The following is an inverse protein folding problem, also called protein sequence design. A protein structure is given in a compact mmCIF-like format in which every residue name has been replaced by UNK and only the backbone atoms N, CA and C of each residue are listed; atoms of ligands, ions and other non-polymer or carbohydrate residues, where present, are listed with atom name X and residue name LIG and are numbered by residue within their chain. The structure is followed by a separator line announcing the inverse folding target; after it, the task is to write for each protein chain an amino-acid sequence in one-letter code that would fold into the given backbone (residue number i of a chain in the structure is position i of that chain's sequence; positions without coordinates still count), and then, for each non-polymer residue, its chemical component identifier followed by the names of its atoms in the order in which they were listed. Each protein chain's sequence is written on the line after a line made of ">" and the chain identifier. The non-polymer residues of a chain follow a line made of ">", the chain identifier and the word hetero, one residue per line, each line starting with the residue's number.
data_IF_437987848499
#
_entry.id   IF_437987848499
#
_cell.length_a   1.000
_cell.length_b   1.000
_cell.length_c   1.000
_cell.angle_alpha   90.00
_cell.angle_beta   90.00
_cell.angle_gamma   90.00
#
_symmetry.space_group_name_H-M   'P 1'
#
loop_
_entity.id
_entity.type
_entity.pdbx_description
1 polymer ?
#
# COMPACT_ATOMS: atom_id res chain seq x y z
N UNK A 1 0.74 4.21 18.23
CA UNK A 1 -0.29 4.08 18.41
C UNK A 1 -0.47 2.71 18.12
N UNK A 2 -1.99 1.91 18.27
CA UNK A 2 -2.37 0.51 18.09
C UNK A 2 -4.04 0.91 18.18
N UNK A 3 -4.47 -0.14 17.25
CA UNK A 3 -5.66 -0.22 16.75
C UNK A 3 -6.38 -1.23 17.54
N UNK A 4 -7.23 -1.15 18.16
CA UNK A 4 -7.64 -2.14 18.62
C UNK A 4 -9.03 -2.93 17.84
N UNK A 5 -9.03 -3.54 17.08
CA UNK A 5 -9.27 -3.90 15.65
C UNK A 5 -9.96 -5.58 16.17
N UNK A 6 -10.89 -6.40 15.58
CA UNK A 6 -11.60 -7.39 15.59
C UNK A 6 -10.54 -8.39 14.74
N UNK A 7 -10.46 -9.34 15.03
CA UNK A 7 -9.61 -9.85 14.20
C UNK A 7 -10.44 -11.64 13.50
N UNK A 8 -11.83 -11.29 13.99
CA UNK A 8 -12.45 -12.87 13.83
C UNK A 8 -13.29 -12.14 12.51
N UNK A 9 -13.51 -13.26 11.73
CA UNK A 9 -14.59 -12.92 10.45
C UNK A 9 -14.85 -14.36 10.08
N UNK A 10 -16.32 -14.05 9.20
CA UNK A 10 -16.45 -15.40 8.29
C UNK A 10 -16.35 -15.07 6.99
N UNK A 11 -16.49 -16.48 6.01
CA UNK A 11 -15.50 -16.91 5.12
C UNK A 11 -16.93 -15.50 4.43
N UNK A 12 -17.90 -15.61 4.51
CA UNK A 12 -19.09 -14.82 4.01
C UNK A 12 -19.05 -13.27 4.00
N UNK A 13 -18.25 -12.26 5.12
CA UNK A 13 -17.95 -11.53 5.44
C UNK A 13 -16.87 -10.83 4.52
N UNK A 14 -15.85 -12.25 4.39
CA UNK A 14 -14.94 -11.93 3.54
C UNK A 14 -14.99 -11.86 1.99
N UNK A 15 -15.95 -12.87 1.30
CA UNK A 15 -16.90 -12.46 0.35
C UNK A 15 -17.34 -11.16 -0.12
N UNK A 16 -18.19 -10.98 0.83
CA UNK A 16 -18.93 -9.53 0.69
C UNK A 16 -18.06 -8.42 0.46
N UNK A 17 -16.92 -8.30 1.92
CA UNK A 17 -15.84 -7.38 1.62
C UNK A 17 -15.01 -7.62 -0.30
N UNK A 18 -14.34 -8.88 -0.33
CA UNK A 18 -14.17 -8.74 -1.57
C UNK A 18 -14.97 -7.89 -2.70
N UNK A 19 -15.78 -8.37 -2.66
CA UNK A 19 -16.94 -8.33 -4.39
C UNK A 19 -16.62 -6.79 -4.33
N UNK A 20 -16.97 -6.34 -3.02
CA UNK A 20 -17.52 -4.50 -2.70
C UNK A 20 -16.04 -3.97 -3.08
N UNK A 21 -14.67 -4.33 -2.90
CA UNK A 21 -13.47 -3.92 -3.46
C UNK A 21 -13.38 -4.16 -4.53
N UNK A 22 -13.44 -5.20 -5.44
CA UNK A 22 -13.62 -5.79 -6.82
C UNK A 22 -14.58 -5.09 -7.80
N UNK A 23 -15.58 -4.44 -7.51
CA UNK A 23 -16.98 -3.31 -7.64
C UNK A 23 -15.94 -2.48 -7.71
N UNK A 24 -15.69 -1.58 -6.67
CA UNK A 24 -15.16 0.04 -6.53
C UNK A 24 -13.68 -0.10 -7.55
N UNK A 25 -13.21 -1.27 -7.30
CA UNK A 25 -11.88 -1.43 -8.23
C UNK A 25 -12.20 -1.15 -9.37
N UNK A 26 -13.41 -1.61 -10.19
CA UNK A 26 -13.23 -1.58 -11.37
C UNK A 26 -13.79 -0.56 -11.81
N UNK A 27 -14.87 0.11 -10.96
CA UNK A 27 -15.39 1.86 -11.13
C UNK A 27 -14.61 2.68 -11.49
N UNK A 28 -13.54 2.63 -10.47
CA UNK A 28 -12.01 3.16 -10.55
C UNK A 28 -11.39 3.43 -11.55
N UNK A 29 -11.07 1.80 -12.14
CA UNK A 29 -10.20 1.60 -13.21
C UNK A 29 -10.92 2.38 -14.57
N UNK A 30 -11.91 1.81 -14.92
CA UNK A 30 -13.45 2.42 -15.84
C UNK A 30 -13.08 3.82 -15.75
N UNK A 31 -12.90 4.77 -14.59
CA UNK A 31 -12.90 6.26 -14.33
C UNK A 31 -11.68 6.74 -15.35
N UNK A 32 -10.25 6.14 -15.19
CA UNK A 32 -9.14 6.54 -14.76
C UNK A 32 -8.93 5.79 -16.20
N UNK A 33 -9.15 4.53 -16.88
CA UNK A 33 -8.77 3.83 -17.69
C UNK A 33 -10.00 3.52 -18.93
N UNK A 34 -10.46 4.07 -19.47
CA UNK A 34 -11.82 3.37 -20.36
C UNK A 34 -11.27 1.95 -21.00
N UNK A 35 -10.28 1.79 -21.85
CA UNK A 35 -10.11 0.60 -22.26
C UNK A 35 -9.62 -0.81 -20.94
N UNK A 36 -10.50 -1.27 -21.05
CA UNK A 36 -10.81 -2.97 -19.84
C UNK A 36 -9.15 -3.14 -19.60
N UNK A 37 -8.60 -3.46 -20.71
CA UNK A 37 -7.36 -4.10 -20.84
C UNK A 37 -6.31 -3.90 -20.99
N UNK A 38 -6.31 -2.09 -20.39
CA UNK A 38 -5.12 -0.98 -20.28
C UNK A 38 -5.00 -1.50 -18.91
N UNK A 39 -3.56 -1.26 -18.42
CA UNK A 39 -3.58 -1.45 -16.70
C UNK A 39 -3.78 0.80 -16.87
N UNK A 40 -3.79 1.18 -15.89
CA UNK A 40 -4.25 2.52 -15.21
C UNK A 40 -2.71 2.79 -15.43
N UNK A 41 -2.44 4.45 -16.18
CA UNK A 41 -0.66 5.03 -16.19
C UNK A 41 -1.04 5.59 -14.86
N UNK A 42 0.83 5.46 -14.58
CA UNK A 42 1.00 6.77 -13.60
C UNK A 42 2.03 7.47 -13.58
N UNK A 43 1.64 9.01 -14.30
CA UNK A 43 2.82 9.83 -15.13
C UNK A 43 3.31 10.85 -14.04
N UNK A 44 2.61 10.80 -13.18
CA UNK A 44 3.00 11.93 -11.84
C UNK A 44 4.45 11.79 -11.17
N UNK A 45 5.06 12.52 -10.63
CA UNK A 45 6.32 12.43 -10.57
C UNK A 45 5.38 11.88 -8.70
N UNK A 46 6.48 11.65 -7.86
CA UNK A 46 6.29 11.67 -6.43
C UNK A 46 6.34 12.96 -6.28
N UNK A 47 7.07 13.61 -6.52
CA UNK A 47 7.10 15.15 -5.82
C UNK A 47 5.92 15.94 -6.21
N UNK A 48 5.41 15.68 -6.75
CA UNK A 48 3.64 15.98 -7.46
C UNK A 48 2.99 15.41 -6.48
N UNK A 49 3.00 13.55 -6.17
CA UNK A 49 2.29 13.13 -5.10
C UNK A 49 2.61 13.47 -3.56
N UNK A 50 3.74 13.92 -3.14
CA UNK A 50 3.81 14.38 -2.03
C UNK A 50 2.89 15.66 -1.58
N UNK A 51 2.81 16.16 -2.75
CA UNK A 51 2.06 18.39 -1.99
C UNK A 51 0.33 17.39 -1.91
N UNK A 52 0.29 16.73 -2.48
CA UNK A 52 -1.34 16.10 -2.08
C UNK A 52 -1.64 15.25 -1.11
N UNK A 53 -0.73 14.21 -1.18
CA UNK A 53 -0.92 13.07 -0.18
C UNK A 53 -1.68 13.35 1.57
N UNK A 54 -0.92 14.64 1.87
CA UNK A 54 -1.36 14.69 3.39
C UNK A 54 -3.06 15.29 3.30
N UNK A 55 -3.67 15.56 2.29
CA UNK A 55 -4.65 15.76 2.52
C UNK A 55 -5.99 14.52 2.81
N UNK A 56 -5.41 13.25 1.96
CA UNK A 56 -5.95 11.89 2.17
C UNK A 56 -6.39 11.68 3.56
N UNK A 57 -5.36 12.43 4.80
CA UNK A 57 -5.77 12.13 6.45
C UNK A 57 -6.61 12.67 6.39
N UNK A 58 -6.45 14.74 6.22
CA UNK A 58 -7.72 15.55 6.65
C UNK A 58 -9.45 14.48 7.01
N UNK A 59 -9.67 13.68 5.83
CA UNK A 59 -10.77 13.10 6.22
C UNK A 59 -11.30 11.80 6.76
N UNK A 60 -10.04 11.29 7.88
CA UNK A 60 -10.00 10.67 8.87
C UNK A 60 -10.83 10.87 9.69
N UNK A 61 -11.82 9.75 10.28
CA UNK A 61 -12.86 10.16 11.51
C UNK A 61 -11.57 10.34 12.96
N UNK A 62 -10.65 10.42 12.77
CA UNK A 62 -9.68 10.13 14.24
C UNK A 62 -8.94 11.72 14.10
N UNK A 63 -9.60 12.71 14.93
CA UNK A 63 -9.02 14.34 14.90
C UNK A 63 -7.29 14.09 15.89
N UNK A 64 -6.80 13.08 16.21
CA UNK A 64 -5.30 13.20 16.66
C UNK A 64 -4.42 13.18 15.37
N UNK A 65 -4.78 12.46 14.37
CA UNK A 65 -4.28 11.77 12.92
C UNK A 65 -4.16 13.60 12.39
N UNK A 66 -5.31 14.29 12.46
CA UNK A 66 -5.02 15.50 11.63
C UNK A 66 -4.00 16.91 12.57
N UNK A 67 -3.78 16.45 13.39
CA UNK A 67 -3.00 17.43 14.15
C UNK A 67 -1.37 17.04 13.85
N UNK A 68 -1.05 15.91 13.84
CA UNK A 68 0.42 15.30 13.90
C UNK A 68 1.13 14.89 12.47
N UNK A 69 0.10 15.48 11.25
CA UNK A 69 0.65 16.02 10.19
C UNK A 69 1.65 17.05 9.79
N UNK A 70 1.91 17.87 11.03
CA UNK A 70 2.20 19.19 10.66
C UNK A 70 4.00 18.78 11.69
N UNK A 71 5.12 19.13 11.00
CA UNK A 71 5.28 18.84 9.23
C UNK A 71 5.47 17.80 8.76
N UNK A 72 4.58 18.00 7.76
CA UNK A 72 4.95 16.78 6.38
C UNK A 72 6.08 16.86 6.03
N UNK A 73 7.21 15.26 6.18
CA UNK A 73 8.67 15.40 5.85
C UNK A 73 8.52 13.95 5.21
N UNK A 74 7.67 14.07 4.17
CA UNK A 74 8.25 12.99 3.05
C UNK A 74 8.82 13.18 1.79
N UNK A 75 9.57 12.00 1.64
CA UNK A 75 10.92 12.66 0.51
C UNK A 75 11.24 11.33 -0.45
N UNK A 76 12.32 11.47 -1.58
CA UNK A 76 12.80 10.03 -2.47
C UNK A 76 14.12 10.08 -1.06
N UNK A 77 14.20 8.67 -1.19
CA UNK A 77 15.62 8.23 -0.09
C UNK A 77 16.71 8.53 -1.30
N UNK A 78 17.84 8.56 -0.81
CA UNK A 78 18.86 8.77 -1.36
C UNK A 78 19.56 7.76 -1.62
N UNK A 79 18.96 6.39 -0.63
CA UNK A 79 19.51 5.03 -1.01
C UNK A 79 18.90 4.21 -1.49
N UNK A 80 18.25 5.00 -2.64
CA UNK A 80 17.01 4.00 -3.78
C UNK A 80 17.70 2.95 -4.09
N UNK A 81 18.35 2.98 -4.55
CA UNK A 81 19.29 1.58 -4.87
C UNK A 81 19.35 0.60 -4.05
N UNK A 82 20.44 0.35 -2.89
CA UNK A 82 20.16 -0.62 -2.15
C UNK A 82 19.12 -0.76 -1.59
N UNK A 83 18.30 -0.22 -1.33
CA UNK A 83 16.39 -0.18 -0.74
C UNK A 83 15.83 -1.30 -1.71
N UNK A 84 15.97 -1.47 -3.03
CA UNK A 84 15.63 -1.62 -4.40
C UNK A 84 16.08 -3.75 -3.83
N UNK A 85 17.14 -3.20 -3.87
CA UNK A 85 17.90 -4.75 -3.94
C UNK A 85 17.61 -5.69 -2.69
N UNK A 86 17.56 -4.75 -1.56
CA UNK A 86 16.40 -5.16 -0.09
C UNK A 86 15.49 -5.76 -0.15
N UNK A 87 14.22 -5.40 -0.88
CA UNK A 87 13.15 -5.50 -1.35
C UNK A 87 12.04 -4.41 -1.10
N UNK A 88 12.79 -3.30 -0.02
CA UNK A 88 11.99 -2.27 0.52
C UNK A 88 11.54 -1.18 -0.72
N UNK A 89 10.27 -1.11 -0.34
CA UNK A 89 9.30 0.04 -0.96
C UNK A 89 9.56 1.71 -0.36
N UNK A 90 10.26 1.51 0.55
CA UNK A 90 9.90 3.10 1.63
C UNK A 90 10.65 2.99 2.64
N UNK A 91 10.69 3.59 3.59
CA UNK A 91 11.13 3.05 5.32
C UNK A 91 11.18 4.83 5.90
N UNK A 92 10.41 4.80 7.27
CA UNK A 92 11.11 5.83 8.13
C UNK A 92 12.26 5.70 8.50
N UNK A 93 13.01 7.52 8.50
CA UNK A 93 14.34 7.47 8.19
C UNK A 93 14.71 7.74 10.31
N UNK A 94 15.43 6.41 10.75
CA UNK A 94 15.08 6.39 12.45
C UNK A 94 15.94 7.65 12.63
N UNK A 95 16.96 8.47 12.22
CA UNK A 95 17.56 10.11 12.66
C UNK A 95 16.96 10.49 12.45
N UNK A 96 16.57 10.93 11.02
CA UNK A 96 15.84 12.44 10.90
C UNK A 96 14.21 12.41 11.06
N UNK A 97 13.27 10.91 11.13
CA UNK A 97 12.31 11.07 11.27
C UNK A 97 11.45 11.12 9.91
N UNK A 98 12.03 11.27 8.67
CA UNK A 98 11.56 11.62 7.56
C UNK A 98 11.06 10.43 7.00
N UNK A 99 9.60 10.20 6.42
CA UNK A 99 8.94 9.28 5.90
C UNK A 99 10.05 9.07 4.34
N UNK A 100 10.73 8.53 3.92
CA UNK A 100 11.45 8.01 2.35
C UNK A 100 10.36 6.97 1.46
N UNK A 101 10.89 7.17 0.47
CA UNK A 101 10.30 6.25 -0.75
C UNK A 101 11.30 6.39 -1.22
N UNK A 102 11.51 4.80 -1.96
CA UNK A 102 12.23 4.39 -3.20
C UNK A 102 11.87 5.09 -4.50
N UNK A 103 12.86 6.30 -4.77
CA UNK A 103 12.65 7.37 -5.96
C UNK A 103 12.47 6.06 -7.59
N UNK A 104 12.75 4.75 -7.50
CA UNK A 104 12.72 3.99 -8.69
C UNK A 104 11.15 3.80 -8.72
N UNK A 105 10.26 3.09 -7.62
CA UNK A 105 8.54 3.10 -7.86
C UNK A 105 8.53 4.14 -8.02
N UNK A 106 7.80 4.33 -9.57
CA UNK A 106 6.47 4.92 -9.91
C UNK A 106 5.03 4.32 -10.94
N UNK A 107 4.56 3.62 -9.55
CA UNK A 107 3.28 2.96 -10.62
C UNK A 107 2.42 2.97 -9.63
N UNK A 108 1.52 2.00 -9.71
CA UNK A 108 -0.04 2.14 -8.84
C UNK A 108 -0.08 2.01 -7.73
N UNK A 109 1.30 1.44 -7.19
CA UNK A 109 1.38 1.22 -5.87
C UNK A 109 2.00 2.19 -4.99
N UNK A 110 2.16 3.60 -6.23
CA UNK A 110 3.12 4.94 -5.57
C UNK A 110 2.34 5.44 -4.31
N UNK A 111 1.06 5.94 -5.03
CA UNK A 111 0.41 6.91 -4.38
C UNK A 111 -0.22 6.34 -2.70
N UNK A 112 -0.49 4.69 -2.47
CA UNK A 112 -1.11 4.34 -1.29
C UNK A 112 0.65 3.80 -0.45
N UNK A 113 1.79 3.51 -1.03
CA UNK A 113 2.94 3.63 -0.41
C UNK A 113 3.72 4.90 0.28
N UNK A 114 3.48 6.05 -0.28
CA UNK A 114 3.51 6.90 0.12
C UNK A 114 2.56 7.77 1.56
N UNK A 115 1.36 7.33 1.01
CA UNK A 115 0.53 7.44 2.44
C UNK A 115 0.66 6.12 3.74
N UNK A 116 1.30 5.08 3.49
CA UNK A 116 1.88 4.54 4.04
C UNK A 116 2.96 4.62 5.43
N UNK A 117 4.27 5.39 4.44
CA UNK A 117 5.09 5.96 5.28
C UNK A 117 4.70 6.76 5.91
N UNK A 118 4.03 8.16 5.72
CA UNK A 118 3.15 8.61 6.03
C UNK A 118 2.55 8.51 7.59
N UNK A 119 1.55 7.68 7.62
CA UNK A 119 1.36 5.97 8.14
C UNK A 119 2.49 5.62 9.21
N UNK A 120 3.69 5.77 9.18
CA UNK A 120 4.87 5.38 10.03
C UNK A 120 5.24 7.13 10.81
N UNK A 121 5.56 7.97 10.01
CA UNK A 121 5.21 9.40 10.68
C UNK A 121 4.26 9.81 11.56
N UNK A 122 2.91 9.11 11.20
CA UNK A 122 1.98 9.72 12.40
C UNK A 122 2.09 8.93 14.18
N UNK A 123 3.25 7.94 13.34
CA UNK A 123 3.58 6.92 15.18
C UNK A 123 2.71 5.53 14.72
N UNK A 124 2.27 4.96 13.78
CA UNK A 124 1.51 3.82 13.74
C UNK A 124 3.04 3.01 13.49
N UNK A 125 3.51 2.39 14.36
CA UNK A 125 4.85 1.66 14.11
C UNK A 125 4.77 0.26 13.47
N UNK A 126 3.70 -0.47 13.49
CA UNK A 126 2.97 -1.91 13.03
C UNK A 126 2.90 -1.69 11.33
N UNK A 127 3.46 -2.82 10.86
CA UNK A 127 2.93 -2.71 9.26
C UNK A 127 1.73 -2.63 8.79
N UNK A 128 0.67 -3.60 9.58
CA UNK A 128 -0.66 -3.82 9.15
C UNK A 128 -1.52 -2.75 9.64
N UNK A 129 -0.99 -2.03 10.51
CA UNK A 129 -2.29 -0.98 10.57
C UNK A 129 -1.35 0.38 9.93
N UNK A 130 0.09 1.07 9.53
CA UNK A 130 0.08 1.54 9.01
C UNK A 130 -1.01 1.35 7.27
N UNK A 131 -0.35 0.11 6.68
CA UNK A 131 -1.34 -0.41 5.88
C UNK A 131 -2.85 -0.21 5.70
N UNK A 132 -3.30 -0.46 6.79
CA UNK A 132 -4.92 0.04 7.23
C UNK A 132 -4.70 1.32 7.11
N UNK A 133 -4.30 2.21 7.76
CA UNK A 133 -3.97 3.83 7.79
C UNK A 133 -4.56 4.42 6.59
N UNK A 134 -3.01 3.80 5.74
CA UNK A 134 -2.94 4.40 4.10
C UNK A 134 -3.70 3.59 3.10
N UNK A 135 -4.64 2.56 3.70
CA UNK A 135 -5.93 2.16 2.42
C UNK A 135 -7.13 3.13 2.96
N UNK A 136 -7.32 2.94 4.31
CA UNK A 136 -8.28 4.47 4.87
C UNK A 136 -7.88 5.81 4.31
N UNK A 137 -7.12 6.14 4.39
CA UNK A 137 -6.44 7.90 3.71
C UNK A 137 -6.57 7.86 2.14
N UNK A 138 -6.54 6.66 1.34
CA UNK A 138 -6.53 6.76 -0.20
C UNK A 138 -8.02 6.99 -0.44
N UNK A 139 -8.70 5.81 0.01
CA UNK A 139 -9.96 5.50 -0.44
C UNK A 139 -10.80 6.89 -0.32
N UNK A 140 -10.46 7.65 1.09
CA UNK A 140 -11.09 8.96 1.29
C UNK A 140 -10.29 10.19 0.47
N UNK A 141 -9.24 10.00 -0.23
CA UNK A 141 -8.52 11.01 -0.96
C UNK A 141 -9.44 11.50 -2.16
N UNK A 142 -9.43 12.45 -2.33
CA UNK A 142 -10.62 13.48 -3.65
C UNK A 142 -9.57 13.07 -4.83
N UNK A 143 -8.40 12.57 -5.04
CA UNK A 143 -7.98 12.30 -6.15
C UNK A 143 -8.15 11.03 -6.00
N UNK A 144 -8.69 10.77 -7.60
CA UNK A 144 -8.94 9.01 -8.32
C UNK A 144 -7.96 7.87 -8.45
N UNK A 145 -6.46 8.38 -8.53
CA UNK A 145 -5.41 7.53 -8.45
C UNK A 145 -4.63 7.20 -6.89
N UNK A 146 -4.98 8.28 -5.96
CA UNK A 146 -5.03 7.76 -4.13
C UNK A 146 -6.25 6.46 -4.41
N UNK A 147 -6.99 7.13 -4.73
CA UNK A 147 -8.35 5.93 -4.85
C UNK A 147 -7.87 4.58 -5.15
N UNK A 148 -7.34 4.66 -6.62
CA UNK A 148 -7.37 3.61 -7.02
C UNK A 148 -6.47 2.57 -6.56
N UNK A 149 -4.89 3.47 -6.14
CA UNK A 149 -4.13 2.84 -5.41
C UNK A 149 -4.20 2.03 -4.30
N UNK A 150 -5.34 2.60 -3.40
CA UNK A 150 -5.48 1.97 -2.12
C UNK A 150 -6.53 0.86 -2.30
N UNK A 151 -7.40 1.12 -3.31
CA UNK A 151 -8.40 0.26 -3.41
C UNK A 151 -7.67 -1.16 -3.49
N UNK A 152 -6.70 -1.25 -4.80
CA UNK A 152 -6.12 -2.29 -5.72
C UNK A 152 -5.15 -2.91 -4.46
N UNK A 153 -4.64 -2.04 -4.05
CA UNK A 153 -3.85 -2.48 -2.70
C UNK A 153 -4.28 -3.15 -1.61
N UNK A 154 -5.60 -2.87 -0.74
CA UNK A 154 -6.47 -3.66 -0.02
C UNK A 154 -7.08 -4.92 -0.63
N UNK A 155 -7.53 -4.40 -2.06
CA UNK A 155 -8.13 -5.74 -2.88
C UNK A 155 -7.59 -6.94 -2.63
N UNK A 156 -5.86 -6.53 -3.30
CA UNK A 156 -4.58 -7.55 -3.06
C UNK A 156 -4.73 -8.65 -1.96
N UNK A 157 -4.42 -7.63 -0.97
CA UNK A 157 -4.84 -8.67 0.76
C UNK A 157 -6.12 -9.64 0.62
N UNK A 158 -6.84 -9.17 0.24
CA UNK A 158 -8.47 -9.87 0.17
C UNK A 158 -8.82 -10.64 -0.56
N UNK A 159 -7.69 -10.69 -1.46
CA UNK A 159 -7.90 -12.15 -2.24
C UNK A 159 -7.10 -12.93 -2.21
N UNK A 160 -5.67 -12.20 -1.57
CA UNK A 160 -4.59 -13.44 -1.29
C UNK A 160 -5.37 -14.22 -0.01
N UNK A 161 -6.64 -13.66 1.29
CA UNK A 161 -6.73 -14.28 1.76
C UNK A 161 -7.95 -15.25 1.60
N UNK A 162 -8.81 -14.39 0.74
CA UNK A 162 -10.01 -15.51 -0.34
C UNK A 162 -9.50 -16.56 -1.40
N UNK A 163 -8.01 -16.78 -1.64
CA UNK A 163 -7.50 -18.06 -2.16
C UNK A 163 -7.15 -18.85 -1.37
N UNK A 164 -6.65 -18.36 -0.19
CA UNK A 164 -6.73 -19.25 0.71
C UNK A 164 -7.62 -20.19 1.46
N UNK A 165 -8.84 -19.79 2.08
CA UNK A 165 -10.21 -19.79 2.51
C UNK A 165 -11.18 -20.47 1.28
N UNK A 166 -11.29 -20.22 0.11
CA UNK A 166 -11.96 -20.40 -1.04
C UNK A 166 -11.88 -20.14 -2.36
N UNK A 167 -10.61 -20.93 -2.66
CA UNK A 167 -10.43 -20.73 -4.09
C UNK A 167 -11.12 -20.37 -5.81
N UNK A 168 -12.45 -21.30 -5.19
CA UNK A 168 -13.54 -21.14 -6.33
C UNK A 168 -14.16 -19.62 -6.88
N UNK A 169 -14.40 -18.78 -5.00
CA UNK A 169 -14.95 -17.37 -4.80
C UNK A 169 -13.25 -16.88 -5.16
N UNK A 170 -12.39 -17.18 -5.32
CA UNK A 170 -11.19 -16.38 -6.07
C UNK A 170 -11.38 -16.38 -7.37
N UNK A 171 -11.54 -17.55 -7.97
CA UNK A 171 -11.52 -17.56 -9.55
C UNK A 171 -12.38 -17.02 -9.89
N UNK A 172 -13.57 -16.55 -9.32
CA UNK A 172 -15.11 -15.90 -9.74
C UNK A 172 -14.74 -14.50 -9.44
N UNK A 173 -14.36 -13.89 -8.67
CA UNK A 173 -13.59 -12.46 -8.34
C UNK A 173 -12.70 -11.58 -9.26
N UNK A 174 -11.64 -12.83 -9.46
CA UNK A 174 -10.69 -12.35 -10.51
C UNK A 174 -11.21 -12.39 -11.74
N UNK A 175 -11.94 -13.12 -12.28
CA UNK A 175 -12.50 -12.99 -13.72
C UNK A 175 -13.08 -12.19 -14.14
N UNK A 176 -14.03 -11.55 -12.82
CA UNK A 176 -15.01 -10.18 -12.76
C UNK A 176 -14.34 -9.17 -12.32
N UNK A 177 -12.35 -9.04 -12.50
CA UNK A 177 -11.98 -8.05 -12.44
C UNK A 177 -11.44 -7.61 -14.03
N UNK A 178 -11.61 -6.11 -14.11
CA UNK A 178 -10.61 -5.37 -15.14
C UNK A 178 -9.66 -5.88 -15.41
N UNK A 179 -8.79 -6.33 -16.58
CA UNK A 179 -7.53 -7.39 -16.60
C UNK A 179 -6.70 -6.31 -16.90
N UNK A 180 -6.64 -5.05 -17.35
CA UNK A 180 -5.97 -3.94 -16.49
C UNK A 180 -5.36 -3.96 -15.22
N UNK A 181 -6.38 -3.71 -14.49
CA UNK A 181 -6.22 -4.28 -12.31
C UNK A 181 -4.99 -5.09 -12.41
N UNK A 182 -5.09 -6.22 -12.93
CA UNK A 182 -3.94 -7.32 -13.29
C UNK A 182 -2.68 -7.22 -14.05
N UNK A 183 -2.99 -6.30 -14.71
CA UNK A 183 -1.63 -5.45 -15.18
C UNK A 183 -1.37 -4.38 -14.83
N UNK A 184 -1.75 -3.86 -14.13
CA UNK A 184 -1.10 -2.95 -12.95
C UNK A 184 -0.66 -4.09 -11.79
N UNK A 185 -1.04 -5.11 -11.10
CA UNK A 185 -0.03 -6.32 -10.32
C UNK A 185 0.59 -6.18 -10.94
N UNK A 186 0.81 -7.23 -12.22
CA UNK A 186 2.07 -7.28 -12.90
C UNK A 186 3.33 -6.36 -12.76
N UNK A 187 2.93 -5.18 -13.43
CA UNK A 187 3.82 -3.96 -13.26
C UNK A 187 4.61 -4.02 -11.96
N UNK A 188 4.57 -3.94 -11.02
CA UNK A 188 4.92 -4.10 -9.54
C UNK A 188 5.78 -5.20 -9.73
N UNK A 189 5.34 -6.50 -9.95
CA UNK A 189 5.58 -7.81 -9.97
C UNK A 189 7.43 -7.59 -10.75
N UNK A 190 7.15 -6.95 -12.11
CA UNK A 190 8.35 -7.13 -13.40
C UNK A 190 8.97 -5.64 -12.68
N UNK A 191 9.03 -5.16 -11.62
CA UNK A 191 9.55 -3.57 -10.87
C UNK A 191 11.02 -5.04 -10.23
N UNK A 192 10.14 -6.10 -9.73
CA UNK A 192 11.04 -6.44 -8.67
C UNK A 192 11.46 -7.48 -9.36
N UNK A 193 11.02 -8.19 -10.09
CA UNK A 193 11.95 -9.55 -10.56
C UNK A 193 13.24 -9.24 -11.40
N UNK A 194 14.05 -8.28 -11.34
CA UNK A 194 15.33 -8.13 -11.61
C UNK A 194 16.01 -8.41 -10.12
N UNK A 195 15.43 -8.18 -9.29
CA UNK A 195 15.87 -7.58 -8.11
C UNK A 195 15.74 -8.58 -6.84
N UNK A 196 14.94 -10.12 -7.38
CA UNK A 196 14.81 -10.91 -6.85
C UNK A 196 15.45 -11.84 -6.17
N UNK A 197 16.53 -11.55 -6.16
CA UNK A 197 18.02 -12.03 -5.50
C UNK A 197 17.75 -12.06 -3.92
N UNK A 198 17.08 -13.70 -3.75
CA UNK A 198 16.61 -14.25 -2.00
C UNK A 198 17.78 -13.85 -1.18
N UNK A 199 18.95 -13.88 -1.09
CA UNK A 199 19.91 -13.67 -0.11
C UNK A 199 19.96 -12.59 0.33
N UNK A 200 19.91 -11.40 -0.44
CA UNK A 200 20.15 -10.17 0.30
C UNK A 200 18.95 -9.93 0.64
N UNK A 201 17.82 -9.87 0.42
CA UNK A 201 16.47 -10.19 0.79
C UNK A 201 16.31 -10.38 2.42
N UNK A 202 16.10 -11.72 2.04
CA UNK A 202 16.71 -12.82 3.08
C UNK A 202 17.95 -12.33 4.38
N UNK A 203 19.13 -12.20 3.98
CA UNK A 203 19.88 -11.54 4.99
C UNK A 203 19.02 -9.79 6.29
N UNK A 204 18.57 -8.84 4.64
CA UNK A 204 17.83 -8.01 5.13
C UNK A 204 16.78 -8.21 5.71
N UNK A 205 15.69 -8.91 5.59
CA UNK A 205 14.83 -9.64 6.27
C UNK A 205 15.00 -10.28 7.63
N UNK A 206 16.06 -10.62 7.84
CA UNK A 206 16.68 -11.43 9.33
C UNK A 206 17.11 -10.45 10.05
N UNK A 207 17.60 -9.35 9.69
CA UNK A 207 18.46 -8.02 10.41
C UNK A 207 17.01 -7.05 11.02
N UNK A 208 16.35 -6.94 9.84
CA UNK A 208 15.03 -6.43 10.08
C UNK A 208 14.54 -6.73 11.05
N UNK A 209 13.96 -7.99 10.93
CA UNK A 209 13.25 -9.14 12.47
C UNK A 209 13.86 -9.20 13.76
N UNK A 210 15.36 -9.01 13.73
CA UNK A 210 15.76 -8.78 14.83
C UNK A 210 15.94 -7.27 15.44
N UNK A 211 16.01 -6.42 14.57
CA UNK A 211 15.45 -4.83 14.94
C UNK A 211 14.10 -4.88 15.87
N UNK A 212 12.99 -5.40 15.19
CA UNK A 212 11.80 -5.57 15.30
C UNK A 212 11.80 -6.01 16.44
N UNK A 213 11.76 -7.31 17.06
CA UNK A 213 12.12 -7.85 18.72
C UNK A 213 12.66 -7.14 19.20
N UNK A 214 13.96 -6.65 18.71
CA UNK A 214 14.72 -5.86 20.09
C UNK A 214 14.01 -4.54 20.42
N UNK A 215 13.05 -4.05 19.55
CA UNK A 215 11.94 -3.28 20.08
C UNK A 215 10.61 -3.50 20.21
N UNK A 216 10.54 -4.61 20.55
CA UNK A 216 9.19 -5.35 21.11
C UNK A 216 7.98 -5.25 20.06
N UNK A 217 8.54 -5.47 18.32
CA UNK A 217 7.29 -5.62 17.62
C UNK A 217 7.43 -6.95 17.08
N UNK A 218 7.75 -7.94 17.63
CA UNK A 218 7.84 -9.56 16.72
C UNK A 218 7.53 -10.26 15.66
N UNK A 219 5.95 -9.38 15.32
CA UNK A 219 5.39 -9.45 14.82
C UNK A 219 4.98 -8.70 13.74
N UNK A 220 5.90 -7.48 13.16
CA UNK A 220 5.44 -6.94 12.41
C UNK A 220 3.27 -5.88 11.77
#
# INVERSE_FOLDING_TARGET
>A
MTLNIEREYTVDQLKKTVTRYADFSNELHESLQPVDSLPVVFNRSQKELFKIAPSGFEKLPQPQLKQKLKPTSIKKSLLTMPLTHMGYSGYLNPITGEAQTNAWINCYKTPVLILHEMSHQLGFAKENEANYVAIQAGLNHEDLHFQYSASIFGLKYLLNDLYTKDPEAFEEIKDHLRPGILKNYQELRDFWAPYDDNVIEQVSQATYNQYLKANNQPDG
#
